data_IF_928014565083
#
_entry.id   IF_928014565083
#
_cell.length_a   1.000
_cell.length_b   1.000
_cell.length_c   1.000
_cell.angle_alpha   90.00
_cell.angle_beta   90.00
_cell.angle_gamma   90.00
#
_symmetry.space_group_name_H-M   'P 1'
#
loop_
_entity.id
_entity.type
_entity.pdbx_description
1 polymer ?
#
# COMPACT_ATOMS: atom_id res chain seq x y z
N UNK A 1 -12.31 -19.12 -9.21
CA UNK A 1 -12.54 -17.85 -9.11
C UNK A 1 -11.19 -17.07 -8.67
N UNK A 2 -10.44 -16.03 -9.73
CA UNK A 2 -9.02 -15.67 -9.81
C UNK A 2 -9.47 -14.73 -8.68
N UNK A 3 -9.10 -14.72 -7.37
CA UNK A 3 -8.60 -13.73 -6.76
C UNK A 3 -8.02 -12.63 -6.95
N UNK A 4 -8.28 -11.63 -7.54
CA UNK A 4 -7.79 -10.43 -8.13
C UNK A 4 -7.20 -10.05 -7.14
N UNK A 5 -5.75 -9.51 -6.88
CA UNK A 5 -4.84 -9.35 -6.09
C UNK A 5 -5.23 -7.89 -5.67
N UNK A 6 -5.60 -7.41 -4.06
CA UNK A 6 -5.94 -6.00 -3.49
C UNK A 6 -5.18 -4.86 -4.00
N UNK A 7 -3.94 -5.18 -4.27
CA UNK A 7 -3.17 -3.69 -4.58
C UNK A 7 -3.18 -3.93 -6.16
N UNK A 8 -3.02 -4.83 -7.21
CA UNK A 8 -3.55 -4.84 -8.50
C UNK A 8 -4.45 -3.63 -8.79
N UNK A 9 -5.63 -4.05 -8.07
CA UNK A 9 -6.63 -2.76 -8.11
C UNK A 9 -6.48 -1.54 -7.36
N UNK A 10 -5.90 -1.25 -6.59
CA UNK A 10 -5.79 -0.36 -5.26
C UNK A 10 -4.72 1.07 -6.60
N UNK A 11 -3.81 0.46 -6.73
CA UNK A 11 -2.64 1.09 -7.22
C UNK A 11 -3.14 1.79 -8.69
N UNK A 12 -3.59 1.54 -9.36
CA UNK A 12 -4.91 2.21 -10.49
C UNK A 12 -5.41 3.08 -10.22
N UNK A 13 -6.42 3.20 -8.58
CA UNK A 13 -7.15 3.93 -8.33
C UNK A 13 -6.36 4.98 -7.29
N UNK A 14 -5.56 4.55 -6.71
CA UNK A 14 -4.51 5.72 -5.95
C UNK A 14 -3.90 6.83 -6.86
N UNK A 15 -3.49 5.80 -7.68
CA UNK A 15 -3.04 6.82 -9.32
C UNK A 15 -4.30 7.96 -10.12
N UNK A 16 -5.19 7.11 -10.68
CA UNK A 16 -6.14 7.87 -11.13
C UNK A 16 -6.93 8.96 -10.35
N UNK A 17 -7.49 8.56 -8.72
CA UNK A 17 -8.00 9.51 -8.00
C UNK A 17 -7.07 10.86 -7.58
N UNK A 18 -5.77 11.09 -7.97
CA UNK A 18 -4.91 11.71 -7.67
C UNK A 18 -4.23 11.57 -6.35
N UNK A 19 -4.77 10.51 -5.83
CA UNK A 19 -4.25 10.72 -4.26
C UNK A 19 -2.25 10.17 -4.33
N UNK A 20 -2.00 9.65 -5.63
CA UNK A 20 -0.56 9.43 -5.57
C UNK A 20 -0.13 10.82 -5.88
N UNK A 21 -0.76 12.18 -6.26
CA UNK A 21 -0.29 12.51 -6.77
C UNK A 21 0.09 14.31 -5.85
N UNK A 22 -0.23 13.34 -4.57
CA UNK A 22 -0.28 14.07 -2.72
C UNK A 22 0.87 13.17 -2.05
N UNK A 23 1.41 11.90 -3.00
CA UNK A 23 2.63 11.27 -2.37
C UNK A 23 3.80 11.65 -2.68
N UNK A 24 4.51 11.92 -1.75
CA UNK A 24 5.94 12.01 -2.62
C UNK A 24 6.80 10.79 -3.04
N UNK A 25 7.32 11.40 -4.12
CA UNK A 25 8.59 9.95 -4.77
C UNK A 25 8.99 9.08 -4.10
N UNK A 26 9.38 8.92 -2.82
CA UNK A 26 10.06 7.86 -1.58
C UNK A 26 8.82 7.35 -1.47
N UNK A 27 7.61 8.25 -1.34
CA UNK A 27 6.61 7.14 -0.94
C UNK A 27 5.72 6.26 -1.18
N UNK A 28 5.66 7.04 -3.05
CA UNK A 28 5.46 5.88 -3.88
C UNK A 28 6.63 4.45 -4.12
N UNK A 29 7.45 4.85 -4.13
CA UNK A 29 8.48 3.91 -3.70
C UNK A 29 8.20 2.83 -2.80
N UNK A 30 8.04 3.29 -1.77
CA UNK A 30 7.80 2.18 -0.91
C UNK A 30 6.35 1.56 -1.06
N UNK A 31 5.30 2.07 -1.42
CA UNK A 31 4.04 1.49 -1.68
C UNK A 31 4.22 0.95 -2.85
N UNK A 32 5.16 0.62 -4.18
CA UNK A 32 5.81 -0.02 -4.79
C UNK A 32 6.25 -1.31 -4.32
N UNK A 33 7.18 -1.61 -3.43
CA UNK A 33 7.83 -2.13 -2.75
C UNK A 33 7.14 -2.80 -1.76
N UNK A 34 6.01 -2.29 -0.90
CA UNK A 34 5.25 -2.90 -0.45
C UNK A 34 3.91 -3.83 -1.44
N UNK A 35 3.72 -3.59 -2.32
CA UNK A 35 2.98 -4.18 -3.25
C UNK A 35 3.38 -5.37 -4.05
N UNK A 36 4.84 -5.44 -4.14
CA UNK A 36 5.59 -6.52 -4.80
C UNK A 36 6.18 -7.52 -3.53
N UNK A 37 6.08 -7.31 -2.09
CA UNK A 37 6.03 -8.36 -0.83
C UNK A 37 4.52 -8.69 -0.91
N UNK A 38 3.68 -8.08 -1.30
CA UNK A 38 2.10 -8.39 -0.89
C UNK A 38 1.90 -9.77 -1.40
N UNK A 39 1.28 -10.85 -1.09
CA UNK A 39 0.68 -12.33 -0.99
C UNK A 39 -0.40 -11.92 -2.02
N UNK A 40 -0.44 -12.77 -2.91
CA UNK A 40 -1.71 -12.35 -3.95
C UNK A 40 -2.74 -13.22 -3.61
N UNK A 41 -2.82 -13.95 -3.05
CA UNK A 41 -3.99 -14.72 -2.51
C UNK A 41 -4.36 -14.04 -0.93
N UNK A 42 -3.82 -13.38 -0.53
CA UNK A 42 -4.37 -12.85 0.89
C UNK A 42 -4.12 -11.22 0.64
N UNK A 43 -3.75 -10.47 -0.33
CA UNK A 43 -3.46 -9.16 -0.39
C UNK A 43 -2.41 -9.04 1.07
N UNK A 44 -2.10 -9.66 1.70
CA UNK A 44 -1.25 -9.31 2.70
C UNK A 44 0.53 -9.17 2.31
N UNK A 45 0.84 -7.80 2.78
CA UNK A 45 2.37 -7.60 2.22
C UNK A 45 3.18 -7.85 4.11
N UNK A 46 3.84 -9.01 4.27
CA UNK A 46 4.64 -8.80 5.47
C UNK A 46 6.57 -8.42 4.80
N UNK A 47 6.41 -6.96 5.70
CA UNK A 47 7.86 -6.60 5.49
C UNK A 47 7.93 -5.55 6.58
N UNK A 48 9.16 -5.96 7.46
CA UNK A 48 9.19 -5.27 8.79
C UNK A 48 10.17 -3.96 8.23
N UNK A 49 10.12 -2.89 8.64
CA UNK A 49 10.64 -1.33 8.45
C UNK A 49 12.04 -1.82 8.06
N UNK A 50 12.95 -2.31 8.34
CA UNK A 50 14.24 -2.67 8.52
C UNK A 50 14.55 -3.49 7.62
N UNK A 51 13.96 -4.53 7.15
CA UNK A 51 13.91 -4.73 5.86
C UNK A 51 13.61 -4.02 4.45
N UNK A 52 12.37 -3.18 4.69
CA UNK A 52 12.32 -2.16 3.64
C UNK A 52 13.97 -1.25 3.52
N UNK A 53 14.00 -0.86 4.44
CA UNK A 53 15.22 0.11 4.90
C UNK A 53 16.51 -0.22 4.46
N UNK A 54 17.10 -1.19 4.20
CA UNK A 54 17.88 -2.42 3.69
C UNK A 54 17.90 -2.41 2.09
N UNK A 55 17.19 -3.16 1.52
CA UNK A 55 16.53 -3.15 0.38
C UNK A 55 16.52 -1.96 -0.24
N UNK A 56 15.94 -0.16 0.28
CA UNK A 56 15.69 0.93 -0.06
C UNK A 56 17.38 1.46 0.22
N UNK A 57 18.30 0.92 0.89
CA UNK A 57 19.18 1.60 0.82
C UNK A 57 19.14 2.96 1.92
N UNK A 58 17.88 3.46 2.70
CA UNK A 58 17.58 4.33 3.39
C UNK A 58 17.56 3.97 4.85
N UNK A 59 17.85 4.92 5.72
CA UNK A 59 17.60 5.06 6.96
C UNK A 59 16.38 4.18 7.42
N UNK A 60 16.06 3.61 8.54
CA UNK A 60 14.96 3.15 9.40
C UNK A 60 13.91 3.81 9.29
N UNK A 61 14.29 5.30 9.81
CA UNK A 61 13.79 6.31 10.51
C UNK A 61 12.55 7.15 9.27
N UNK A 62 13.32 7.25 7.99
CA UNK A 62 13.10 7.63 6.85
C UNK A 62 11.97 6.95 6.30
N UNK A 63 11.85 5.13 6.39
CA UNK A 63 11.23 4.15 6.05
C UNK A 63 9.76 4.50 6.81
N UNK A 64 9.79 4.27 8.52
CA UNK A 64 9.12 4.71 9.35
C UNK A 64 7.90 5.56 9.27
N UNK A 65 8.74 6.90 8.54
CA UNK A 65 8.15 8.19 8.09
C UNK A 65 7.55 8.13 7.09
N UNK A 66 8.07 7.42 6.16
CA UNK A 66 7.09 7.22 4.96
C UNK A 66 5.79 6.24 5.07
N UNK A 67 5.90 4.86 5.60
CA UNK A 67 4.62 4.15 6.10
C UNK A 67 3.91 4.62 6.69
N UNK A 68 4.14 5.38 7.73
CA UNK A 68 3.13 6.69 8.42
C UNK A 68 2.02 7.28 7.58
N UNK A 69 2.94 8.14 6.71
CA UNK A 69 2.97 8.52 5.19
C UNK A 69 1.58 8.05 4.61
N UNK A 70 1.67 7.03 4.31
CA UNK A 70 0.96 5.74 3.78
C UNK A 70 -0.59 5.83 4.13
N UNK A 71 -0.21 5.37 6.04
CA UNK A 71 -1.18 4.65 6.78
C UNK A 71 -2.29 6.35 6.90
N UNK A 72 -1.72 7.47 7.07
CA UNK A 72 -2.30 8.93 7.42
C UNK A 72 -3.28 9.12 5.77
N UNK A 73 -2.68 8.65 4.81
CA UNK A 73 -3.45 8.71 3.48
C UNK A 73 -4.42 7.56 3.40
N UNK A 74 -4.92 6.69 4.71
CA UNK A 74 -5.42 5.80 4.26
C UNK A 74 -5.52 5.05 2.70
N UNK A 75 -3.94 4.82 2.59
CA UNK A 75 -3.47 3.61 1.81
C UNK A 75 -2.91 2.31 1.81
N UNK A 76 -2.43 2.61 2.97
CA UNK A 76 -2.50 1.28 3.51
C UNK A 76 -2.54 1.21 5.10
N UNK A 77 -2.89 0.26 5.44
CA UNK A 77 -3.27 -0.31 7.18
C UNK A 77 -2.68 -1.22 7.34
N UNK A 78 -1.78 -0.92 9.24
CA UNK A 78 -1.10 -1.83 9.53
C UNK A 78 -2.19 -2.79 10.27
N UNK A 79 -1.96 -4.60 10.06
CA UNK A 79 -2.93 -5.19 10.66
C UNK A 79 -2.80 -5.21 12.33
N UNK A 80 -1.36 -4.40 13.08
CA UNK A 80 -1.24 -4.77 14.16
C UNK A 80 -0.59 -3.30 14.25
N UNK A 81 0.83 -3.50 13.84
CA UNK A 81 1.80 -2.11 14.16
C UNK A 81 2.54 -2.09 12.70
N UNK A 82 3.23 -0.76 12.42
CA UNK A 82 4.21 -0.35 11.51
C UNK A 82 5.36 -1.32 11.63
N UNK A 83 5.71 -1.47 13.57
CA UNK A 83 7.36 -2.16 13.46
C UNK A 83 7.21 -3.76 13.47
N UNK A 84 5.66 -4.51 13.42
CA UNK A 84 5.57 -5.72 13.32
C UNK A 84 5.23 -6.11 11.82
N UNK A 85 5.35 -5.16 10.59
CA UNK A 85 5.29 -5.35 9.00
C UNK A 85 4.37 -5.74 8.23
N UNK A 86 2.89 -5.74 9.23
CA UNK A 86 1.94 -6.40 8.62
C UNK A 86 1.23 -5.47 7.99
N UNK A 87 1.28 -5.19 6.46
CA UNK A 87 0.22 -4.62 5.95
C UNK A 87 -0.93 -5.15 5.30
N UNK A 88 -1.87 -4.50 4.45
CA UNK A 88 -3.31 -4.50 3.93
C UNK A 88 -3.34 -3.03 3.21
N UNK A 89 -3.64 -3.13 2.06
CA UNK A 89 -4.37 -2.05 1.44
C UNK A 89 -5.67 -1.70 2.15
N UNK A 90 -5.70 -0.25 2.63
CA UNK A 90 -6.57 0.28 3.08
C UNK A 90 -8.57 0.17 2.76
N UNK A 91 -9.37 -0.71 3.41
CA UNK A 91 -10.34 -1.04 2.68
C UNK A 91 -11.34 -0.16 2.43
N UNK A 92 -10.74 1.26 2.23
CA UNK A 92 -11.81 2.62 1.74
C UNK A 92 -11.16 2.44 0.69
N UNK A 93 -9.99 2.02 -0.31
CA UNK A 93 -9.94 1.84 -1.82
C UNK A 93 -10.29 0.68 -1.80
N UNK A 94 -10.70 -0.49 -1.47
CA UNK A 94 -11.23 -1.94 -2.25
C UNK A 94 -12.73 -1.32 -2.08
N UNK A 95 -13.32 -0.29 -1.01
CA UNK A 95 -14.87 0.42 -1.52
C UNK A 95 -15.20 1.32 -2.73
N UNK A 96 -13.99 1.91 -2.61
CA UNK A 96 -13.80 3.41 -4.08
C UNK A 96 -14.05 2.23 -4.97
N UNK A 97 -12.75 1.18 -5.35
CA UNK A 97 -13.08 0.02 -6.53
C UNK A 97 -14.45 -0.38 -6.76
N UNK A 98 -14.73 -1.05 -5.57
CA UNK A 98 -16.46 -1.75 -6.01
C UNK A 98 -17.23 -0.43 -6.39
N UNK A 99 -17.40 0.65 -5.71
CA UNK A 99 -18.28 1.72 -5.89
C UNK A 99 -18.22 2.40 -7.73
N UNK A 100 -16.83 2.06 -8.44
CA UNK A 100 -16.54 2.85 -9.69
C UNK A 100 -16.97 1.47 -10.55
N UNK A 101 -16.44 0.77 -10.31
CA UNK A 101 -16.77 -1.01 -11.42
C UNK A 101 -18.55 -1.12 -11.51
N UNK A 102 -19.38 -0.38 -10.47
CA UNK A 102 -20.44 -0.55 -10.49
C UNK A 102 -21.15 0.75 -11.49
N UNK A 103 -20.57 1.45 -11.49
CA UNK A 103 -21.06 2.69 -12.25
C UNK A 103 -20.62 2.78 -13.85
N UNK A 104 -19.81 1.52 -14.26
CA UNK A 104 -19.08 1.39 -15.83
C UNK A 104 -19.86 0.75 -16.03
N UNK A 105 -20.80 -0.42 -15.56
CA UNK A 105 -21.66 -1.13 -15.61
C UNK A 105 -23.16 -0.87 -16.49
#
# INVERSE_FOLDING_TARGET
MNHENPWDIALPLITSNGEADKLNTTTIEILNRLSDKANPNTGFAITRPDELARDAKRSIEDIRKELTELVKAEIIKPVVTIEQGLFMVHPRLMSLAHFSMQQEM
#
